data_IF_829652402796
#
_entry.id   IF_829652402796
#
_cell.length_a   1.000
_cell.length_b   1.000
_cell.length_c   1.000
_cell.angle_alpha   90.00
_cell.angle_beta   90.00
_cell.angle_gamma   90.00
#
_symmetry.space_group_name_H-M   'P 1'
#
loop_
_entity.id
_entity.type
_entity.pdbx_description
1 polymer ?
#
# COMPACT_ATOMS: atom_id res chain seq x y z
N UNK A 1 -49.54 6.02 -41.94
CA UNK A 1 -49.48 4.23 -42.03
C UNK A 1 -47.86 4.74 -41.04
N UNK A 2 -48.81 3.83 -39.84
CA UNK A 2 -47.65 3.95 -38.71
C UNK A 2 -46.90 4.45 -38.26
N UNK A 3 -46.60 4.90 -37.58
CA UNK A 3 -45.57 5.64 -37.00
C UNK A 3 -44.88 4.43 -36.01
N UNK A 4 -43.58 3.98 -35.97
CA UNK A 4 -43.30 2.87 -35.23
C UNK A 4 -42.47 3.65 -33.86
N UNK A 5 -43.25 3.28 -33.15
CA UNK A 5 -43.08 3.73 -31.51
C UNK A 5 -42.29 2.49 -30.76
N UNK A 6 -40.63 2.80 -30.91
CA UNK A 6 -39.80 1.60 -29.66
C UNK A 6 -39.89 2.25 -28.56
N UNK A 7 -40.93 1.84 -27.57
CA UNK A 7 -40.94 1.73 -26.15
C UNK A 7 -39.38 0.78 -25.99
N UNK A 8 -38.52 1.53 -25.68
CA UNK A 8 -37.28 0.80 -24.97
C UNK A 8 -37.61 0.57 -23.81
N UNK A 9 -37.26 -0.70 -23.02
CA UNK A 9 -37.55 -1.37 -21.89
C UNK A 9 -36.69 -0.63 -21.04
N UNK A 10 -37.15 0.45 -20.23
CA UNK A 10 -35.91 0.36 -18.69
C UNK A 10 -35.23 -1.09 -18.41
N UNK A 11 -34.19 -1.28 -18.70
CA UNK A 11 -33.35 -2.03 -18.19
C UNK A 11 -33.05 -1.54 -17.22
N UNK A 12 -33.29 -2.22 -15.89
CA UNK A 12 -32.90 -2.29 -14.64
C UNK A 12 -31.67 -2.09 -14.55
N UNK A 13 -30.72 -0.95 -14.45
CA UNK A 13 -29.05 -0.79 -13.99
C UNK A 13 -29.51 -1.11 -12.45
N UNK A 14 -29.41 -2.20 -12.07
CA UNK A 14 -29.17 -2.60 -10.53
C UNK A 14 -27.98 -2.46 -10.66
N UNK A 15 -27.45 -1.27 -10.27
CA UNK A 15 -26.47 -0.75 -9.65
C UNK A 15 -26.14 -1.73 -8.46
N UNK A 16 -25.69 -3.19 -8.77
CA UNK A 16 -25.09 -4.05 -7.88
C UNK A 16 -23.90 -2.72 -6.67
N UNK A 17 -24.28 -2.51 -5.89
CA UNK A 17 -23.62 -1.81 -4.71
C UNK A 17 -23.34 -2.82 -4.45
N UNK A 18 -22.19 -3.48 -4.82
CA UNK A 18 -21.40 -4.89 -4.23
C UNK A 18 -20.74 -3.84 -3.27
N UNK A 19 -21.13 -4.56 -1.82
CA UNK A 19 -20.74 -3.75 -0.74
C UNK A 19 -19.09 -4.36 -0.86
N UNK A 20 -18.61 -3.74 -1.25
CA UNK A 20 -17.03 -3.43 -1.43
C UNK A 20 -17.12 -3.34 0.48
N UNK A 21 -16.13 -4.70 1.15
CA UNK A 21 -16.42 -4.28 2.34
C UNK A 21 -15.18 -3.41 2.72
N UNK A 22 -15.29 -2.26 3.33
CA UNK A 22 -14.33 -1.60 3.44
C UNK A 22 -13.12 -1.91 4.32
N UNK A 23 -13.10 -3.23 4.32
CA UNK A 23 -12.26 -4.02 5.74
C UNK A 23 -10.88 -3.78 5.12
N UNK A 24 -10.03 -3.16 6.04
CA UNK A 24 -8.73 -2.70 5.83
C UNK A 24 -7.82 -4.49 5.85
N UNK A 25 -7.13 -4.28 5.34
CA UNK A 25 -6.21 -5.87 4.69
C UNK A 25 -4.97 -5.26 6.08
N UNK A 26 -4.01 -6.28 6.52
CA UNK A 26 -2.71 -6.36 7.02
C UNK A 26 -1.58 -6.73 6.04
N UNK A 27 -0.90 -6.28 5.51
CA UNK A 27 0.15 -6.30 4.61
C UNK A 27 1.66 -6.05 5.44
N UNK A 28 2.60 -6.82 4.53
CA UNK A 28 3.65 -6.44 5.23
C UNK A 28 4.94 -6.15 3.77
N UNK A 29 6.01 -5.15 4.20
CA UNK A 29 7.19 -4.98 3.37
C UNK A 29 8.43 -5.67 4.30
N UNK A 30 9.15 -6.33 2.82
CA UNK A 30 10.53 -6.89 3.75
C UNK A 30 11.06 -5.93 3.06
N UNK A 31 12.02 -5.23 4.00
CA UNK A 31 13.87 -4.84 2.97
C UNK A 31 14.65 -5.49 3.16
N UNK A 32 15.35 -5.36 2.13
CA UNK A 32 16.09 -6.46 1.59
C UNK A 32 17.54 -5.54 2.40
N UNK A 33 18.77 -6.33 2.86
CA UNK A 33 20.02 -5.95 3.03
C UNK A 33 20.92 -5.43 2.31
N UNK A 34 21.18 -4.31 2.82
CA UNK A 34 22.42 -3.08 2.27
C UNK A 34 21.16 -2.10 0.82
N UNK A 35 19.96 -2.07 0.97
CA UNK A 35 18.82 -1.90 0.12
C UNK A 35 18.21 -0.67 1.46
N UNK A 36 18.40 0.73 0.80
CA UNK A 36 17.19 1.45 0.86
C UNK A 36 16.29 1.19 0.40
N UNK A 37 14.89 1.57 1.32
CA UNK A 37 14.10 1.31 0.76
C UNK A 37 13.63 2.93 0.30
N UNK A 38 12.06 2.57 -0.69
CA UNK A 38 11.82 3.24 -1.57
C UNK A 38 11.57 4.99 -0.61
N UNK A 39 11.05 5.12 0.63
CA UNK A 39 10.84 5.95 1.30
C UNK A 39 11.89 7.01 2.04
N UNK A 40 13.06 5.83 2.24
CA UNK A 40 14.12 6.72 2.63
C UNK A 40 14.89 6.71 1.38
N UNK A 41 15.15 6.50 0.50
CA UNK A 41 15.39 7.14 -0.94
C UNK A 41 14.86 8.49 -1.15
N UNK A 42 12.92 8.66 -0.55
CA UNK A 42 12.17 9.66 -1.46
C UNK A 42 12.64 10.88 -0.33
N UNK A 43 13.26 10.23 0.78
CA UNK A 43 13.40 11.49 1.97
C UNK A 43 14.71 12.09 1.88
N UNK A 44 15.71 11.32 1.25
CA UNK A 44 16.94 11.63 0.99
C UNK A 44 17.26 12.67 -0.04
N UNK A 45 16.05 12.38 -1.17
CA UNK A 45 16.26 13.11 -2.26
C UNK A 45 15.61 14.62 -2.01
N UNK A 46 14.94 14.71 -0.60
CA UNK A 46 14.26 15.77 -0.21
C UNK A 46 12.75 16.01 -0.79
N UNK A 47 12.01 14.74 -1.20
CA UNK A 47 10.90 14.62 -1.27
C UNK A 47 9.93 15.72 -0.16
N UNK A 48 10.19 15.26 0.93
CA UNK A 48 9.93 15.89 1.88
C UNK A 48 10.68 16.50 3.01
N UNK A 49 10.06 17.82 3.41
CA UNK A 49 10.91 18.40 4.63
C UNK A 49 10.34 18.12 6.05
N UNK A 50 10.72 17.54 7.02
CA UNK A 50 10.64 17.72 8.39
C UNK A 50 11.54 18.34 9.37
N UNK A 51 10.20 18.99 10.27
CA UNK A 51 11.26 20.01 11.55
C UNK A 51 12.18 19.38 11.82
N UNK A 52 11.87 17.86 12.42
CA UNK A 52 12.57 17.24 12.71
C UNK A 52 12.97 15.63 12.27
N UNK A 53 13.89 14.66 12.58
CA UNK A 53 13.93 13.99 11.65
C UNK A 53 12.87 13.06 12.26
N UNK A 54 11.81 12.05 10.83
CA UNK A 54 10.63 11.48 11.28
C UNK A 54 11.10 10.40 11.52
N UNK A 55 9.82 9.20 12.61
CA UNK A 55 10.54 7.92 12.45
C UNK A 55 10.29 7.35 11.30
N UNK A 56 10.64 5.93 11.36
CA UNK A 56 10.42 4.98 10.14
C UNK A 56 8.84 5.32 9.85
N UNK A 57 7.60 4.81 10.44
CA UNK A 57 6.30 4.76 10.27
C UNK A 57 5.68 6.26 9.83
N UNK A 58 6.20 7.49 10.22
CA UNK A 58 5.69 8.84 9.70
C UNK A 58 6.32 8.75 8.46
N UNK A 59 7.85 8.53 8.22
CA UNK A 59 8.06 8.35 7.03
C UNK A 59 7.53 7.49 5.60
N UNK A 60 7.28 6.28 6.32
CA UNK A 60 6.36 5.50 5.19
C UNK A 60 4.60 5.88 5.11
N UNK A 61 4.03 5.97 6.22
CA UNK A 61 2.89 7.26 6.07
C UNK A 61 2.91 7.99 5.25
N UNK A 62 3.86 9.06 5.20
CA UNK A 62 4.31 10.15 4.14
C UNK A 62 4.42 10.31 3.05
N UNK A 63 5.30 9.16 2.59
CA UNK A 63 5.25 8.44 1.46
C UNK A 63 4.83 7.69 0.83
N UNK A 64 3.83 7.21 1.49
CA UNK A 64 2.80 6.52 0.53
C UNK A 64 1.52 7.27 0.28
N UNK A 65 1.76 8.09 1.19
CA UNK A 65 0.00 9.27 0.87
C UNK A 65 0.67 10.09 -0.22
N UNK A 66 1.94 10.81 -0.27
CA UNK A 66 2.17 11.82 -0.59
C UNK A 66 2.63 11.17 -2.47
N UNK A 67 3.07 10.03 -2.77
CA UNK A 67 3.56 9.34 -4.07
C UNK A 67 2.59 9.04 -4.39
N UNK A 68 1.93 7.89 -3.83
CA UNK A 68 1.16 6.91 -4.27
C UNK A 68 -0.61 6.85 -4.18
N UNK A 69 -1.12 8.15 -3.19
CA UNK A 69 -2.19 8.38 -2.78
C UNK A 69 -3.09 7.42 -1.92
N UNK A 70 -2.18 6.82 -1.34
CA UNK A 70 -2.57 5.18 -0.37
C UNK A 70 -2.53 6.04 0.89
N UNK A 71 -2.99 5.58 1.78
CA UNK A 71 -3.45 5.84 3.33
C UNK A 71 -3.39 4.51 4.34
N UNK A 72 -2.03 4.36 4.45
CA UNK A 72 -1.84 3.78 5.28
C UNK A 72 -2.01 3.70 7.15
N UNK A 73 -1.93 2.74 7.79
CA UNK A 73 -2.54 2.58 9.13
C UNK A 73 -1.70 2.02 10.40
N UNK A 74 -1.76 1.88 11.11
CA UNK A 74 -0.92 0.95 12.23
C UNK A 74 0.54 0.24 11.77
N UNK A 75 1.02 1.37 10.94
CA UNK A 75 2.81 0.93 9.98
C UNK A 75 3.34 0.64 11.65
N UNK A 76 3.97 -0.33 11.71
CA UNK A 76 4.72 -1.03 12.88
C UNK A 76 6.09 -2.15 12.34
N UNK A 77 7.33 -1.68 12.79
CA UNK A 77 8.16 -2.42 12.51
C UNK A 77 8.22 -3.58 13.58
N UNK A 78 8.37 -4.69 12.31
CA UNK A 78 8.10 -5.99 13.75
C UNK A 78 9.40 -6.38 13.62
N UNK A 79 10.19 -7.32 13.98
CA UNK A 79 11.40 -8.23 14.45
C UNK A 79 11.15 -9.57 14.02
N UNK A 80 11.57 -10.54 12.95
CA UNK A 80 11.19 -11.50 12.37
C UNK A 80 11.56 -12.73 12.93
N UNK A 81 12.79 -12.50 14.00
CA UNK A 81 13.92 -13.27 14.50
C UNK A 81 14.60 -14.40 13.11
N UNK A 82 14.56 -13.75 12.11
CA UNK A 82 15.14 -14.99 11.18
C UNK A 82 16.36 -14.87 11.44
N UNK A 83 17.50 -15.81 11.30
CA UNK A 83 18.79 -15.40 10.85
C UNK A 83 19.05 -14.46 9.66
N UNK A 84 20.15 -13.64 9.80
CA UNK A 84 20.16 -12.79 8.68
C UNK A 84 21.82 -13.35 8.27
N UNK A 85 21.30 -13.58 6.56
CA UNK A 85 22.57 -13.42 6.27
C UNK A 85 23.25 -11.91 5.63
N UNK A 86 24.41 -12.13 5.87
CA UNK A 86 25.61 -10.81 5.76
C UNK A 86 25.32 -10.31 3.87
N UNK A 87 24.92 -11.13 2.97
CA UNK A 87 24.87 -10.76 1.84
C UNK A 87 23.81 -10.02 1.51
N UNK A 88 24.47 -8.79 1.04
CA UNK A 88 23.29 -7.28 0.32
C UNK A 88 22.69 -8.43 -0.90
N UNK A 89 21.81 -7.41 -1.26
CA UNK A 89 20.33 -7.74 -2.19
C UNK A 89 19.79 -9.75 -2.17
N UNK A 90 20.61 -9.97 -1.42
CA UNK A 90 20.23 -11.31 -1.17
C UNK A 90 19.29 -11.76 -0.07
N UNK A 91 19.81 -11.23 0.90
CA UNK A 91 19.02 -11.69 2.21
C UNK A 91 18.11 -10.22 2.83
N UNK A 92 17.08 -10.96 3.40
CA UNK A 92 16.22 -10.12 3.78
C UNK A 92 16.82 -9.18 5.35
N UNK A 93 16.29 -8.20 5.58
CA UNK A 93 16.72 -7.75 6.99
C UNK A 93 15.81 -8.46 8.02
N UNK A 94 16.49 -8.30 9.53
CA UNK A 94 16.03 -9.20 10.42
C UNK A 94 14.67 -8.90 10.92
N UNK A 95 13.68 -7.72 10.48
CA UNK A 95 12.48 -7.55 10.90
C UNK A 95 11.46 -6.85 9.62
N UNK A 96 10.48 -6.67 9.78
CA UNK A 96 9.77 -6.16 8.50
C UNK A 96 8.69 -5.54 8.68
N UNK A 97 8.06 -4.18 7.94
CA UNK A 97 7.00 -3.17 8.35
C UNK A 97 5.62 -3.82 7.67
N UNK A 98 5.17 -3.67 9.12
CA UNK A 98 3.51 -4.54 8.90
C UNK A 98 2.44 -3.08 8.75
N UNK A 99 1.68 -2.57 8.22
CA UNK A 99 0.55 -1.61 8.10
C UNK A 99 -0.94 -2.39 7.54
N UNK A 100 -1.84 -2.09 8.05
CA UNK A 100 -3.09 -1.67 7.40
C UNK A 100 -3.48 -0.85 6.36
N UNK A 101 -3.99 -1.14 5.04
CA UNK A 101 -4.73 -0.51 3.92
C UNK A 101 -5.94 -0.94 3.47
N UNK A 102 -6.59 -0.24 2.89
CA UNK A 102 -8.14 -0.46 2.49
C UNK A 102 -7.88 -1.39 1.29
N UNK A 103 -8.75 -2.38 1.39
CA UNK A 103 -8.68 -3.23 0.32
C UNK A 103 -8.67 -3.00 -1.74
N UNK A 104 -9.26 -2.34 -1.50
CA UNK A 104 -9.27 -1.11 -2.77
C UNK A 104 -7.84 -1.09 -3.25
N UNK A 105 -6.91 -1.19 -2.31
CA UNK A 105 -5.66 -0.44 -2.64
C UNK A 105 -4.72 -1.58 -2.69
N UNK A 106 -4.50 -2.86 -1.87
CA UNK A 106 -4.22 -3.88 -1.78
C UNK A 106 -3.19 -4.40 -3.14
N UNK A 107 -3.91 -4.48 -4.39
CA UNK A 107 -3.43 -4.77 -5.78
C UNK A 107 -2.43 -3.69 -6.15
N UNK A 108 -2.46 -2.22 -5.69
CA UNK A 108 -1.51 -1.38 -6.06
C UNK A 108 -0.46 -1.76 -5.27
N UNK A 109 -0.61 -2.13 -3.86
CA UNK A 109 0.45 -2.66 -2.65
C UNK A 109 1.42 -3.43 -2.72
N UNK A 110 0.61 -4.35 -3.37
CA UNK A 110 1.17 -5.63 -3.89
C UNK A 110 2.22 -5.71 -5.12
N UNK A 111 1.83 -4.29 -5.94
CA UNK A 111 3.11 -4.23 -7.10
C UNK A 111 4.43 -3.32 -6.34
N UNK A 112 3.41 -2.73 -5.41
CA UNK A 112 4.97 -1.97 -4.60
C UNK A 112 5.29 -3.04 -3.66
N UNK A 113 5.33 -4.47 -4.13
CA UNK A 113 6.13 -5.66 -3.12
C UNK A 113 5.96 -5.62 -1.67
N UNK A 114 4.71 -4.87 -1.52
CA UNK A 114 4.05 -5.66 0.40
C UNK A 114 3.45 -6.32 -0.48
N UNK A 115 3.02 -7.76 0.74
CA UNK A 115 2.50 -8.84 0.60
C UNK A 115 1.67 -9.34 1.89
N UNK A 116 0.47 -9.36 1.46
CA UNK A 116 -1.13 -10.21 2.34
C UNK A 116 -0.17 -10.87 3.88
N UNK A 117 -1.02 -10.22 4.95
CA UNK A 117 -0.69 -11.56 6.08
C UNK A 117 -1.86 -12.02 6.82
#
# INVERSE_FOLDING_TARGET
MKKILIAIPILLLIFSLGCTSNAAVTMKFQPMQCEETPWEKWYAEGGIQFIKEPTDSELIVAYYSNVHKIELTEVKKVESGNAVCEACNVCPTSYYFSAKVKNSDTAKMTELKWVKI
#
